data_IF_664711676353
#
_entry.id   IF_664711676353
#
_cell.length_a   1.000
_cell.length_b   1.000
_cell.length_c   1.000
_cell.angle_alpha   90.00
_cell.angle_beta   90.00
_cell.angle_gamma   90.00
#
_symmetry.space_group_name_H-M   'P 1'
#
loop_
_entity.id
_entity.type
_entity.pdbx_description
1 polymer ?
#
# COMPACT_ATOMS: atom_id res chain seq x y z
N UNK A 1 0.30 19.41 -2.54
CA UNK A 1 0.79 18.27 -1.26
C UNK A 1 0.46 16.71 -2.09
N UNK A 2 -0.93 15.83 -2.39
CA UNK A 2 -1.08 14.93 -2.49
C UNK A 2 -0.81 14.68 -4.22
N UNK A 3 -0.43 15.37 -5.23
CA UNK A 3 -0.43 15.03 -6.26
C UNK A 3 1.37 15.17 -6.33
N UNK A 4 2.07 15.65 -5.76
CA UNK A 4 3.50 15.22 -5.69
C UNK A 4 3.85 14.30 -5.02
N UNK A 5 2.92 13.67 -4.19
CA UNK A 5 3.54 12.62 -3.13
C UNK A 5 2.97 11.44 -4.39
N UNK A 6 1.96 11.39 -5.11
CA UNK A 6 1.61 10.12 -5.93
C UNK A 6 3.12 10.62 -6.93
N UNK A 7 3.37 11.73 -7.78
CA UNK A 7 4.21 11.70 -9.14
C UNK A 7 5.60 10.91 -8.10
N UNK A 8 6.10 11.77 -6.73
CA UNK A 8 7.52 10.74 -6.10
C UNK A 8 7.21 9.59 -5.96
N UNK A 9 6.18 8.50 -5.47
CA UNK A 9 6.10 7.70 -5.66
C UNK A 9 6.04 6.69 -7.29
N UNK A 10 5.20 7.14 -8.01
CA UNK A 10 5.36 6.63 -9.40
C UNK A 10 6.59 6.66 -9.75
N UNK A 11 7.34 7.93 -9.26
CA UNK A 11 8.97 7.57 -10.10
C UNK A 11 9.84 6.73 -9.18
N UNK A 12 9.50 6.80 -7.85
CA UNK A 12 10.30 5.39 -7.19
C UNK A 12 9.92 3.85 -7.71
N UNK A 13 8.96 3.75 -7.87
CA UNK A 13 8.06 2.65 -8.40
C UNK A 13 8.87 2.57 -9.85
N UNK A 14 9.21 3.55 -10.66
CA UNK A 14 9.75 3.17 -11.78
C UNK A 14 11.33 2.97 -11.44
N UNK A 15 11.90 3.62 -11.09
CA UNK A 15 13.37 3.55 -10.47
C UNK A 15 13.56 1.98 -10.20
N UNK A 16 12.52 1.35 -9.09
CA UNK A 16 13.08 -0.32 -8.98
C UNK A 16 12.71 -0.81 -9.68
N UNK A 17 11.95 -0.42 -10.80
CA UNK A 17 11.26 -1.54 -11.68
C UNK A 17 12.80 -1.81 -12.63
N UNK A 18 13.06 0.11 -13.09
CA UNK A 18 14.22 -0.26 -13.60
C UNK A 18 15.73 -0.68 -13.40
N UNK A 19 15.47 -0.94 -11.78
CA UNK A 19 17.18 -1.33 -11.10
C UNK A 19 17.02 -2.69 -11.79
N UNK A 20 15.96 -3.79 -11.20
CA UNK A 20 15.59 -5.00 -10.55
C UNK A 20 15.53 -5.71 -12.41
N UNK A 21 14.69 -4.83 -13.45
CA UNK A 21 14.70 -5.43 -14.94
C UNK A 21 16.40 -5.58 -15.23
N UNK A 22 17.01 -5.21 -15.61
CA UNK A 22 18.73 -5.71 -15.70
C UNK A 22 18.98 -7.09 -14.72
N UNK A 23 18.74 -6.59 -13.87
CA UNK A 23 19.47 -7.35 -12.79
C UNK A 23 18.67 -8.99 -12.39
N UNK A 24 18.00 -9.12 -13.10
CA UNK A 24 16.77 -10.23 -13.16
C UNK A 24 17.35 -10.55 -14.72
N UNK A 25 17.65 -12.39 -14.32
CA UNK A 25 18.08 -13.31 -15.86
C UNK A 25 16.72 -13.30 -16.82
N UNK A 26 16.72 -13.26 -18.15
CA UNK A 26 15.91 -13.58 -19.12
C UNK A 26 14.96 -14.64 -18.72
N UNK A 27 15.23 -15.28 -17.76
CA UNK A 27 14.27 -16.98 -18.05
C UNK A 27 13.58 -16.50 -16.34
N UNK A 28 13.20 -15.74 -15.56
CA UNK A 28 12.99 -15.27 -14.47
C UNK A 28 11.77 -14.79 -14.78
N UNK A 29 10.88 -15.28 -15.77
CA UNK A 29 9.60 -14.44 -15.72
C UNK A 29 8.72 -14.28 -15.07
N UNK A 30 8.81 -15.31 -14.07
CA UNK A 30 7.62 -15.21 -12.87
C UNK A 30 7.64 -14.63 -11.81
N UNK A 31 9.30 -14.38 -11.42
CA UNK A 31 9.67 -13.35 -10.49
C UNK A 31 9.54 -11.78 -11.13
N UNK A 32 9.42 -11.36 -12.10
CA UNK A 32 9.50 -10.13 -12.90
C UNK A 32 8.14 -9.91 -12.74
N UNK A 33 6.93 -11.01 -12.66
CA UNK A 33 5.57 -10.51 -12.49
C UNK A 33 5.24 -10.18 -11.00
N UNK A 34 5.85 -11.23 -10.30
CA UNK A 34 5.48 -11.04 -8.69
C UNK A 34 6.03 -9.91 -8.57
N UNK A 35 7.25 -9.34 -9.14
CA UNK A 35 7.81 -7.84 -8.16
C UNK A 35 6.50 -6.57 -9.02
N UNK A 36 6.10 -6.67 -10.27
CA UNK A 36 5.18 -6.29 -10.48
C UNK A 36 3.40 -5.99 -9.78
N UNK A 37 3.52 -7.27 -9.84
CA UNK A 37 1.94 -7.64 -8.97
C UNK A 37 2.52 -6.91 -7.55
N UNK A 38 3.45 -6.67 -6.68
CA UNK A 38 3.90 -6.63 -5.52
C UNK A 38 4.04 -4.69 -5.52
N UNK A 39 4.49 -4.75 -6.44
CA UNK A 39 4.52 -2.93 -6.52
C UNK A 39 3.27 -2.07 -6.94
N UNK A 40 2.61 -2.95 -8.03
CA UNK A 40 0.64 -2.32 -8.37
C UNK A 40 0.33 -2.59 -7.03
N UNK A 41 0.52 -3.26 -5.95
CA UNK A 41 -0.37 -3.33 -4.79
C UNK A 41 -0.18 -2.50 -4.05
N UNK A 42 1.36 -1.86 -3.73
CA UNK A 42 2.03 -1.19 -2.78
C UNK A 42 1.74 0.19 -3.44
N UNK A 43 1.58 0.60 -4.44
CA UNK A 43 1.12 1.90 -5.34
C UNK A 43 -0.41 1.82 -5.18
N UNK A 44 -1.17 1.07 -5.14
CA UNK A 44 -2.34 0.80 -5.05
C UNK A 44 -3.12 1.40 -4.08
N UNK A 45 -2.23 1.04 -2.93
CA UNK A 45 -2.44 1.22 -1.39
C UNK A 45 -1.95 2.79 -0.98
N UNK A 46 -1.51 3.02 -1.52
CA UNK A 46 -0.88 4.47 -1.20
C UNK A 46 -1.47 5.13 -1.87
N UNK A 47 -2.03 5.12 -2.88
CA UNK A 47 -2.87 5.66 -3.71
C UNK A 47 -4.47 5.81 -2.97
N UNK A 48 -4.75 4.75 -2.48
CA UNK A 48 -6.01 4.24 -1.56
C UNK A 48 -5.98 5.35 0.00
N UNK A 49 -4.41 5.78 0.53
CA UNK A 49 -4.24 6.11 1.75
C UNK A 49 -4.59 7.91 1.22
N UNK A 50 -4.12 8.31 0.36
CA UNK A 50 -3.82 9.24 -0.06
C UNK A 50 -5.12 9.92 -0.45
N UNK A 51 -5.73 9.29 -1.26
CA UNK A 51 -7.78 9.84 -1.27
C UNK A 51 -8.48 9.58 -0.48
N UNK A 52 -8.22 8.51 0.39
CA UNK A 52 -9.07 7.96 1.32
C UNK A 52 -8.26 8.41 2.77
N UNK A 53 -7.82 9.46 3.43
CA UNK A 53 -7.04 9.37 4.69
C UNK A 53 -7.86 9.36 5.81
N UNK A 54 -9.22 8.92 5.83
CA UNK A 54 -10.11 8.67 6.93
C UNK A 54 -10.55 7.40 7.11
N UNK A 55 -9.90 6.44 6.26
CA UNK A 55 -10.15 4.86 6.46
C UNK A 55 -9.51 5.03 7.83
N UNK A 56 -10.09 4.69 8.60
CA UNK A 56 -9.78 4.57 10.41
C UNK A 56 -8.77 3.43 10.44
N UNK A 57 -7.63 3.63 10.68
CA UNK A 57 -6.48 3.03 10.65
C UNK A 57 -6.96 1.48 11.11
N UNK A 58 -6.61 0.49 11.14
CA UNK A 58 -6.98 -0.54 11.67
C UNK A 58 -6.86 -0.73 13.51
N UNK A 59 -6.16 -0.07 13.99
CA UNK A 59 -6.34 0.71 14.89
C UNK A 59 -7.41 1.24 15.60
N UNK A 60 -8.00 2.12 14.81
CA UNK A 60 -9.50 2.82 15.50
C UNK A 60 -10.51 2.11 14.58
N UNK A 61 -10.26 1.29 13.39
CA UNK A 61 -11.36 0.21 13.23
C UNK A 61 -12.01 -0.60 14.34
N UNK A 62 -10.60 -1.15 15.00
CA UNK A 62 -10.94 -2.01 16.69
C UNK A 62 -11.31 -1.58 17.16
N UNK A 63 -11.11 0.01 17.57
CA UNK A 63 -11.87 0.78 18.60
C UNK A 63 -12.81 1.24 18.52
N UNK A 64 -13.47 1.07 17.14
CA UNK A 64 -14.49 1.33 16.97
C UNK A 64 -15.74 0.02 17.18
N UNK A 65 -15.42 -1.34 17.02
CA UNK A 65 -15.97 -2.70 16.79
C UNK A 65 -16.29 -2.62 18.07
N UNK A 66 -15.03 -2.34 19.55
CA UNK A 66 -14.78 -2.53 20.57
C UNK A 66 -15.63 -1.83 21.22
N UNK A 67 -15.67 -0.79 21.55
CA UNK A 67 -16.60 0.61 22.01
C UNK A 67 -17.94 0.23 22.29
N UNK A 68 -18.79 -0.34 21.39
CA UNK A 68 -19.86 -0.65 21.75
C UNK A 68 -19.80 -2.04 22.92
N UNK A 69 -18.56 -2.66 22.90
CA UNK A 69 -18.61 -4.10 23.80
C UNK A 69 -17.99 -3.61 25.26
N UNK A 70 -17.24 -2.33 24.84
CA UNK A 70 -16.51 -1.42 26.30
C UNK A 70 -17.80 -1.61 27.46
N UNK A 71 -19.17 -0.23 26.57
CA UNK A 71 -20.16 -0.14 27.41
C UNK A 71 -21.34 -1.06 27.97
N UNK A 72 -20.98 -2.16 27.70
CA UNK A 72 -21.52 -3.59 27.95
C UNK A 72 -20.92 -3.67 29.14
N UNK A 73 -20.07 -3.90 28.94
CA UNK A 73 -18.70 -4.87 30.46
C UNK A 73 -18.73 -3.48 31.68
N UNK A 74 -18.94 -2.29 30.96
CA UNK A 74 -19.06 -1.29 31.91
C UNK A 74 -19.83 -1.13 33.29
N UNK A 75 -21.09 -2.17 33.32
CA UNK A 75 -22.41 -2.22 33.80
C UNK A 75 -22.67 -3.20 34.43
#
# INVERSE_FOLDING_TARGET
MKWTTVVGVTIWSILIILYEWPKMKQNQKKEKVAILILMAMGWLTTILFLFFPDIPGPTKAISNIFKPLSKVFEK
#
